data_IF_871678978476
#
_entry.id   IF_871678978476
#
_cell.length_a   1.000
_cell.length_b   1.000
_cell.length_c   1.000
_cell.angle_alpha   90.00
_cell.angle_beta   90.00
_cell.angle_gamma   90.00
#
_symmetry.space_group_name_H-M   'P 1'
#
loop_
_entity.id
_entity.type
_entity.pdbx_description
1 polymer ?
#
# COMPACT_ATOMS: atom_id res chain seq x y z
N UNK A 1 53.44 8.45 39.34
CA UNK A 1 54.25 9.37 38.76
C UNK A 1 54.19 8.73 37.32
N UNK A 2 53.44 10.16 36.63
CA UNK A 2 53.48 10.18 35.20
C UNK A 2 54.57 9.66 34.32
N UNK A 3 53.73 8.79 33.11
CA UNK A 3 54.58 8.99 31.95
C UNK A 3 54.16 8.17 30.86
N UNK A 4 53.32 9.27 29.94
CA UNK A 4 52.87 9.54 28.68
C UNK A 4 53.57 8.11 27.46
N UNK A 5 52.72 7.45 27.01
CA UNK A 5 53.34 6.59 25.30
C UNK A 5 52.09 5.53 25.60
N UNK A 6 51.34 5.13 24.49
CA UNK A 6 51.45 6.27 23.07
C UNK A 6 49.82 5.79 22.58
N UNK A 7 49.47 7.21 22.12
CA UNK A 7 48.18 7.54 21.03
C UNK A 7 48.89 6.76 19.94
N UNK A 8 48.51 5.78 19.31
CA UNK A 8 48.59 5.23 18.00
C UNK A 8 47.90 3.97 17.57
N UNK A 9 46.83 4.25 17.52
CA UNK A 9 45.61 3.19 16.73
C UNK A 9 44.32 3.42 16.39
N UNK A 10 44.23 5.13 15.87
CA UNK A 10 43.20 4.94 15.96
C UNK A 10 42.89 5.94 14.04
N UNK A 11 43.63 5.29 13.19
CA UNK A 11 43.24 6.08 11.87
C UNK A 11 43.10 4.67 10.74
N UNK A 12 42.13 3.48 10.91
CA UNK A 12 41.78 2.59 9.31
C UNK A 12 41.06 2.21 9.02
N UNK A 13 39.34 2.69 9.85
CA UNK A 13 38.21 2.01 8.85
C UNK A 13 37.11 3.05 8.94
N UNK A 14 37.04 4.48 7.59
CA UNK A 14 36.33 5.15 7.16
C UNK A 14 36.31 4.45 5.34
N UNK A 15 36.78 3.98 4.88
CA UNK A 15 37.01 3.31 3.82
C UNK A 15 35.86 2.72 2.81
N UNK A 16 34.74 2.22 3.83
CA UNK A 16 33.17 1.62 3.90
C UNK A 16 32.22 2.08 3.26
N UNK A 17 32.33 3.25 3.23
CA UNK A 17 30.72 3.92 2.96
C UNK A 17 30.73 4.36 1.40
N UNK A 18 30.80 4.08 0.54
CA UNK A 18 30.62 4.69 -0.97
C UNK A 18 30.61 3.69 -1.79
N UNK A 19 29.22 2.42 -1.63
CA UNK A 19 28.52 1.59 -2.72
C UNK A 19 27.96 2.94 -3.54
N UNK A 20 27.88 3.32 -4.18
CA UNK A 20 26.98 3.78 -5.19
C UNK A 20 25.95 3.19 -5.74
N UNK A 21 25.28 3.04 -5.75
CA UNK A 21 24.15 2.26 -6.38
C UNK A 21 23.88 2.46 -7.95
N UNK A 22 23.89 1.40 -8.83
CA UNK A 22 24.09 1.63 -9.86
C UNK A 22 22.57 2.24 -10.84
N UNK A 23 22.89 2.95 -11.58
CA UNK A 23 21.99 3.82 -12.55
C UNK A 23 20.29 2.59 -12.54
N UNK A 24 20.03 3.07 -11.32
CA UNK A 24 18.12 2.70 -11.58
C UNK A 24 17.96 2.99 -13.47
N UNK A 25 17.41 2.70 -13.87
CA UNK A 25 16.88 3.08 -15.10
C UNK A 25 15.31 3.63 -15.18
N UNK A 26 14.76 4.24 -15.76
CA UNK A 26 13.45 4.94 -15.19
C UNK A 26 12.52 4.21 -15.39
N UNK A 27 12.00 3.48 -14.31
CA UNK A 27 11.30 2.07 -14.25
C UNK A 27 9.40 3.53 -14.78
N UNK A 28 8.55 2.91 -15.98
CA UNK A 28 7.44 3.77 -16.08
C UNK A 28 6.30 2.92 -15.20
N UNK A 29 6.13 4.09 -14.64
CA UNK A 29 4.68 4.37 -13.30
C UNK A 29 3.56 3.05 -13.86
N UNK A 30 3.36 3.90 -14.89
CA UNK A 30 1.91 2.79 -15.49
C UNK A 30 2.27 1.37 -15.81
N UNK A 31 3.40 1.00 -16.40
CA UNK A 31 3.73 -0.22 -16.34
C UNK A 31 3.96 -1.34 -15.25
N UNK A 32 4.90 -0.46 -13.65
CA UNK A 32 4.61 -1.02 -12.37
C UNK A 32 3.20 -1.26 -12.48
N UNK A 33 2.47 0.08 -12.54
CA UNK A 33 0.80 -0.13 -11.78
C UNK A 33 0.42 -1.34 -12.37
N UNK A 34 0.27 -1.38 -13.82
CA UNK A 34 -0.36 -2.85 -14.72
C UNK A 34 0.34 -4.09 -14.07
N UNK A 35 1.83 -4.25 -13.51
CA UNK A 35 2.28 -5.43 -13.17
C UNK A 35 1.80 -5.67 -11.28
N UNK A 36 1.64 -4.79 -11.00
CA UNK A 36 1.09 -4.45 -9.59
C UNK A 36 -0.44 -5.16 -9.69
N UNK A 37 -0.80 -4.67 -10.33
CA UNK A 37 -2.70 -5.14 -10.96
C UNK A 37 -2.44 -6.50 -11.08
N UNK A 38 -1.58 -7.25 -12.01
CA UNK A 38 -1.88 -8.42 -12.27
C UNK A 38 -1.42 -9.47 -11.27
N UNK A 39 -0.07 -8.90 -10.37
CA UNK A 39 0.04 -9.85 -9.37
C UNK A 39 -1.31 -9.94 -8.44
N UNK A 40 -1.95 -8.78 -8.18
CA UNK A 40 -2.97 -8.88 -7.12
C UNK A 40 -4.48 -9.37 -8.14
N UNK A 41 -4.51 -9.47 -9.13
CA UNK A 41 -5.64 -10.15 -9.81
C UNK A 41 -5.17 -11.87 -9.67
N UNK A 42 -3.88 -12.61 -9.81
CA UNK A 42 -3.72 -13.47 -9.48
C UNK A 42 -3.68 -14.10 -8.45
N UNK A 43 -3.94 -13.42 -7.02
CA UNK A 43 -4.17 -14.25 -5.87
C UNK A 43 -5.58 -14.67 -5.77
N UNK A 44 -5.52 -15.50 -5.21
CA UNK A 44 -6.67 -15.99 -4.71
C UNK A 44 -7.56 -14.73 -3.75
N UNK A 45 -9.29 -14.67 -3.59
CA UNK A 45 -9.89 -13.97 -3.15
C UNK A 45 -9.38 -13.52 -2.03
N UNK A 46 -9.80 -14.68 -0.74
CA UNK A 46 -9.18 -14.19 0.20
C UNK A 46 -7.59 -13.57 0.80
N UNK A 47 -6.60 -13.83 -0.16
CA UNK A 47 -5.42 -13.08 0.23
C UNK A 47 -5.01 -11.57 -0.70
N UNK A 48 -6.07 -11.45 -1.44
CA UNK A 48 -6.68 -10.36 -2.44
C UNK A 48 -7.26 -8.98 -0.85
N UNK A 49 -8.21 -10.30 -0.55
CA UNK A 49 -8.95 -9.32 0.39
C UNK A 49 -8.22 -9.08 1.44
N UNK A 50 -6.87 -9.62 2.35
CA UNK A 50 -6.20 -9.20 3.21
C UNK A 50 -5.17 -8.16 2.40
N UNK A 51 -5.05 -7.87 1.39
CA UNK A 51 -3.98 -7.12 0.55
C UNK A 51 -4.82 -5.81 1.02
N UNK A 52 -6.00 -5.70 0.48
CA UNK A 52 -7.38 -4.49 0.28
C UNK A 52 -7.70 -3.86 1.92
N UNK A 53 -7.72 -4.78 2.70
CA UNK A 53 -8.20 -4.68 4.00
C UNK A 53 -6.97 -3.87 4.79
N UNK A 54 -5.26 -4.53 4.35
CA UNK A 54 -4.74 -3.19 5.01
C UNK A 54 -4.55 -2.02 4.38
N UNK A 55 -4.76 -1.69 3.12
CA UNK A 55 -4.75 -0.78 2.21
C UNK A 55 -5.88 0.47 2.72
N UNK A 56 -7.30 -0.28 3.13
CA UNK A 56 -8.02 0.76 3.25
C UNK A 56 -7.77 1.07 4.70
N UNK A 57 -7.08 -0.04 5.57
CA UNK A 57 -7.37 0.89 7.34
C UNK A 57 -5.74 1.76 7.06
N UNK A 58 -4.94 0.84 6.13
CA UNK A 58 -3.56 2.49 6.33
C UNK A 58 -3.95 3.83 5.89
N UNK A 59 -5.52 3.94 5.06
CA UNK A 59 -6.29 5.20 4.34
C UNK A 59 -6.91 5.56 5.64
N UNK A 60 -6.85 5.15 7.03
CA UNK A 60 -7.66 5.06 8.15
C UNK A 60 -9.59 5.38 7.77
N UNK A 61 -9.44 4.20 7.14
CA UNK A 61 -11.24 4.21 6.92
C UNK A 61 -11.48 2.68 8.06
N UNK A 62 -12.78 3.00 8.16
CA UNK A 62 -13.75 2.04 8.92
C UNK A 62 -13.67 0.95 8.10
N UNK A 63 -13.59 -0.45 8.18
CA UNK A 63 -13.24 -1.84 7.78
C UNK A 63 -12.52 -2.63 8.27
N UNK A 64 -12.93 -3.68 9.36
CA UNK A 64 -12.49 -5.00 9.86
C UNK A 64 -12.61 -6.02 9.55
N UNK A 65 -13.30 -6.22 8.34
CA UNK A 65 -13.35 -7.26 6.94
C UNK A 65 -13.62 -7.04 5.86
N UNK A 66 -13.09 -7.55 4.50
CA UNK A 66 -13.45 -7.23 3.66
C UNK A 66 -14.01 -8.71 3.11
N UNK A 67 -15.38 -8.83 2.90
CA UNK A 67 -16.12 -10.04 2.34
C UNK A 67 -15.93 -10.24 0.96
N UNK A 68 -16.03 -9.21 0.04
CA UNK A 68 -15.80 -9.77 -1.08
C UNK A 68 -15.13 -8.70 -2.07
N UNK A 69 -14.27 -8.63 -3.04
CA UNK A 69 -13.74 -7.78 -4.25
C UNK A 69 -13.65 -7.85 -5.48
N UNK A 70 -13.84 -7.25 -6.70
CA UNK A 70 -14.21 -6.95 -7.95
C UNK A 70 -13.43 -6.21 -8.53
N UNK A 71 -12.39 -6.32 -9.63
CA UNK A 71 -12.14 -5.47 -10.46
C UNK A 71 -13.15 -4.09 -10.86
N UNK A 72 -12.79 -2.55 -10.77
CA UNK A 72 -12.99 -1.79 -11.11
C UNK A 72 -12.52 -1.40 -12.41
N UNK A 73 -12.99 -0.18 -12.74
CA UNK A 73 -12.60 0.96 -13.95
C UNK A 73 -10.81 1.60 -13.91
N UNK A 74 -10.09 1.59 -14.62
CA UNK A 74 -8.70 1.47 -14.15
C UNK A 74 -9.17 3.28 -13.70
N UNK A 75 -8.49 3.85 -12.81
CA UNK A 75 -7.97 5.18 -12.87
C UNK A 75 -7.21 5.81 -13.26
N UNK A 76 -7.21 6.36 -13.74
CA UNK A 76 -6.13 7.46 -14.37
C UNK A 76 -5.07 6.22 -14.57
N UNK A 77 -5.26 5.26 -15.23
CA UNK A 77 -4.85 4.54 -16.17
C UNK A 77 -4.06 3.70 -15.22
N UNK A 78 -3.97 3.62 -13.96
CA UNK A 78 -3.95 2.45 -12.74
C UNK A 78 -4.92 1.59 -12.69
N UNK A 79 -4.37 0.31 -12.65
CA UNK A 79 -5.42 -0.62 -11.86
C UNK A 79 -6.50 0.07 -10.99
N UNK A 80 -7.25 -0.57 -10.59
CA UNK A 80 -8.87 -0.17 -9.66
C UNK A 80 -9.18 -1.80 -9.46
N UNK A 81 -10.14 -1.69 -7.91
CA UNK A 81 -10.33 -2.94 -7.14
C UNK A 81 -11.93 -1.98 -6.65
N UNK A 82 -12.58 -2.71 -6.51
CA UNK A 82 -13.83 -2.38 -5.53
C UNK A 82 -13.99 -3.39 -4.35
N UNK A 83 -13.45 -2.65 -2.81
CA UNK A 83 -13.82 -3.99 -1.86
C UNK A 83 -15.10 -3.64 -1.03
N UNK A 84 -15.68 -4.96 -0.87
CA UNK A 84 -17.05 -4.79 -0.04
C UNK A 84 -16.43 -4.39 1.44
N UNK A 85 -16.37 -4.35 2.03
CA UNK A 85 -16.52 -4.20 4.09
C UNK A 85 -17.97 -5.25 4.95
N UNK A 86 -17.46 -5.65 5.58
CA UNK A 86 -18.37 -6.04 6.70
C UNK A 86 -19.71 -5.29 6.93
N UNK A 87 -19.08 -4.21 7.65
CA UNK A 87 -19.91 -2.99 7.83
C UNK A 87 -21.01 -2.41 6.41
N UNK A 88 -21.12 -3.44 5.27
CA UNK A 88 -21.42 -2.99 4.67
C UNK A 88 -21.18 -1.59 3.42
N UNK A 89 -19.73 -1.26 3.79
CA UNK A 89 -18.86 0.32 3.04
C UNK A 89 -18.48 -0.47 2.00
N UNK A 90 -18.28 0.62 1.06
CA UNK A 90 -17.77 0.13 -0.09
C UNK A 90 -16.46 1.10 -0.65
N UNK A 91 -15.13 0.40 -0.96
CA UNK A 91 -14.01 1.02 -1.37
C UNK A 91 -13.19 0.98 -2.72
N UNK A 92 -13.35 1.89 -3.38
CA UNK A 92 -12.04 1.53 -4.62
C UNK A 92 -11.33 1.81 -4.04
N UNK A 93 -10.48 0.81 -4.58
CA UNK A 93 -8.20 0.76 -4.15
C UNK A 93 -8.14 1.08 -5.59
N UNK A 94 -7.17 2.08 -5.90
CA UNK A 94 -6.78 1.90 -7.07
C UNK A 94 -4.57 1.59 -6.90
N UNK A 95 -4.35 0.82 -7.30
CA UNK A 95 -3.01 0.71 -7.50
C UNK A 95 -1.93 1.44 -8.33
N UNK A 96 -0.88 1.42 -7.47
CA UNK A 96 0.03 2.59 -7.86
C UNK A 96 1.50 1.85 -8.11
N UNK A 97 2.16 2.26 -9.62
CA UNK A 97 3.57 1.78 -9.93
C UNK A 97 4.22 1.63 -8.70
N UNK A 98 4.74 2.18 -8.06
CA UNK A 98 5.82 1.67 -6.39
C UNK A 98 5.31 1.02 -5.69
N UNK A 99 4.33 0.18 -5.80
CA UNK A 99 3.44 -0.77 -5.09
C UNK A 99 2.88 -0.41 -3.90
N UNK A 100 2.66 1.15 -3.92
CA UNK A 100 1.24 1.64 -3.05
C UNK A 100 -0.13 1.14 -3.39
N UNK A 101 -1.01 1.64 -3.11
CA UNK A 101 -2.60 1.90 -3.28
C UNK A 101 -3.20 3.23 -2.31
N UNK A 102 -3.77 3.65 -3.27
CA UNK A 102 -4.61 4.90 -2.68
C UNK A 102 -6.29 4.68 -2.76
N UNK A 103 -6.82 4.49 -1.23
CA UNK A 103 -8.24 4.50 -1.39
C UNK A 103 -9.54 5.80 -1.63
N UNK A 104 -10.26 5.59 -2.97
CA UNK A 104 -10.72 6.55 -3.13
C UNK A 104 -12.33 6.29 -3.30
N UNK A 105 -12.67 7.72 -2.18
CA UNK A 105 -14.44 7.30 -1.80
C UNK A 105 -14.46 5.94 -0.64
N UNK A 106 -14.90 6.15 0.25
CA UNK A 106 -15.80 4.97 1.08
C UNK A 106 -17.24 5.47 1.05
N UNK A 107 -18.00 5.17 0.13
CA UNK A 107 -19.61 5.13 -0.08
C UNK A 107 -20.22 3.68 1.16
N UNK A 108 -20.49 4.33 2.41
CA UNK A 108 -20.87 3.89 3.37
C UNK A 108 -22.57 3.90 3.14
N UNK A 109 -22.80 2.46 2.42
CA UNK A 109 -24.28 1.75 2.37
C UNK A 109 -24.63 2.10 3.91
N UNK A 110 -26.41 3.06 3.60
CA UNK A 110 -26.95 3.26 4.92
C UNK A 110 -27.31 1.93 5.38
N UNK A 111 -26.62 1.49 6.75
CA UNK A 111 -27.06 0.29 7.36
C UNK A 111 -28.22 0.03 7.40
N UNK A 112 -28.69 -1.46 6.61
CA UNK A 112 -29.65 -2.02 6.88
C UNK A 112 -30.85 -1.79 7.83
N UNK A 113 -31.18 -0.62 8.69
CA UNK A 113 -31.92 -0.68 10.23
C UNK A 113 -31.77 0.81 9.91
N UNK A 114 -31.46 2.14 9.57
CA UNK A 114 -31.46 3.20 9.97
C UNK A 114 -33.07 3.67 9.15
N UNK A 115 -34.20 2.98 9.57
CA UNK A 115 -35.60 3.60 9.41
C UNK A 115 -35.35 5.27 10.02
N UNK A 116 -35.70 6.15 8.37
CA UNK A 116 -36.18 7.37 8.87
C UNK A 116 -37.04 7.82 9.99
N UNK A 117 -36.77 8.33 11.46
CA UNK A 117 -37.66 8.58 12.17
C UNK A 117 -37.54 10.50 11.77
N UNK A 118 -38.38 10.82 10.94
CA UNK A 118 -39.06 12.38 10.60
C UNK A 118 -39.93 12.28 11.70
N UNK A 119 -39.31 13.27 12.36
CA UNK A 119 -40.47 14.01 13.75
C UNK A 119 -41.11 14.94 12.67
#
# INVERSE_FOLDING_TARGET
MIRTVAAAAAALVLAACNSSPPPVAPVNEADSAAASGNQIAALPEGSRNGVFIRAIRDANQDCQHVDSSEPAAPQRGNPAWTAHCDNGATYTIVLTGNGGATVVNGAVAPAPGAAANTQ
#
